data_IF_614199378034
#
_entry.id   IF_614199378034
#
_cell.length_a   1.000
_cell.length_b   1.000
_cell.length_c   1.000
_cell.angle_alpha   90.00
_cell.angle_beta   90.00
_cell.angle_gamma   90.00
#
_symmetry.space_group_name_H-M   'P 1'
#
loop_
_entity.id
_entity.type
_entity.pdbx_description
1 polymer ?
#
# COMPACT_ATOMS: atom_id res chain seq x y z
N UNK A 1 -14.15 31.89 28.08
CA UNK A 1 -13.49 31.91 27.61
C UNK A 1 -14.19 30.58 26.66
N UNK A 2 -14.86 30.47 25.33
CA UNK A 2 -15.47 29.76 24.57
C UNK A 2 -13.83 28.68 23.62
N UNK A 3 -14.47 27.27 24.60
CA UNK A 3 -14.02 25.88 23.77
C UNK A 3 -14.37 26.03 22.30
N UNK A 4 -14.06 26.22 21.37
CA UNK A 4 -14.34 26.17 19.74
C UNK A 4 -14.26 24.43 19.91
N UNK A 5 -15.62 24.28 19.53
CA UNK A 5 -15.28 22.42 18.70
C UNK A 5 -14.75 22.46 17.73
N UNK A 6 -13.31 21.94 17.77
CA UNK A 6 -12.97 21.90 16.52
C UNK A 6 -13.24 20.44 16.19
N UNK A 7 -14.51 20.44 15.53
CA UNK A 7 -14.64 19.56 14.46
C UNK A 7 -13.96 19.47 13.08
N UNK A 8 -12.63 18.82 13.84
CA UNK A 8 -11.74 17.82 12.44
C UNK A 8 -11.82 16.56 12.87
N UNK A 9 -12.68 16.05 12.10
CA UNK A 9 -13.19 14.78 11.88
C UNK A 9 -12.97 13.16 12.85
N UNK A 10 -13.81 12.65 12.84
CA UNK A 10 -14.55 11.79 13.62
C UNK A 10 -13.28 10.41 13.27
N UNK A 11 -11.93 10.44 12.83
CA UNK A 11 -10.81 9.99 12.20
C UNK A 11 -10.37 9.35 13.35
N UNK A 12 -9.84 10.46 13.87
CA UNK A 12 -8.68 10.66 15.41
C UNK A 12 -8.93 11.25 16.62
N UNK A 13 -9.55 10.49 16.96
CA UNK A 13 -9.58 10.71 18.60
C UNK A 13 -8.69 10.57 19.41
N UNK A 14 -7.96 11.88 20.10
CA UNK A 14 -6.73 10.91 20.37
C UNK A 14 -7.17 10.54 22.19
N UNK A 15 -5.95 9.81 22.49
CA UNK A 15 -6.18 9.05 23.90
C UNK A 15 -6.75 9.88 25.17
N UNK A 16 -7.64 9.57 25.65
CA UNK A 16 -8.29 10.46 26.50
C UNK A 16 -6.71 10.49 27.88
N UNK A 17 -5.94 9.89 27.74
CA UNK A 17 -5.25 10.59 29.04
C UNK A 17 -3.70 11.75 28.23
N UNK A 18 -3.77 11.91 26.43
CA UNK A 18 -3.08 12.98 26.41
C UNK A 18 -3.49 14.50 26.45
N UNK A 19 -4.84 13.90 27.13
CA UNK A 19 -5.47 15.33 27.24
C UNK A 19 -5.28 16.08 28.63
N UNK A 20 -4.93 15.06 29.77
CA UNK A 20 -4.50 15.40 31.23
C UNK A 20 -3.31 16.13 31.55
N UNK A 21 -2.21 16.22 30.80
CA UNK A 21 -1.30 17.53 31.15
C UNK A 21 -0.31 17.12 29.61
N UNK A 22 0.84 18.07 29.50
CA UNK A 22 2.18 17.94 29.09
C UNK A 22 2.55 16.79 28.44
N UNK A 23 2.92 16.51 30.21
CA UNK A 23 3.62 15.28 30.15
C UNK A 23 2.89 13.70 29.83
N UNK A 24 1.53 13.34 30.12
CA UNK A 24 0.62 12.78 29.26
C UNK A 24 0.93 12.83 28.04
N UNK A 25 0.77 14.07 27.39
CA UNK A 25 0.32 14.25 26.04
C UNK A 25 1.76 14.00 25.25
N UNK A 26 3.10 14.29 25.79
CA UNK A 26 4.29 13.92 25.24
C UNK A 26 4.40 12.46 24.92
N UNK A 27 3.73 11.53 26.58
CA UNK A 27 3.86 10.09 26.02
C UNK A 27 2.90 9.51 25.14
N UNK A 28 1.66 10.07 25.11
CA UNK A 28 0.80 9.57 23.86
C UNK A 28 0.92 9.98 22.37
N UNK A 29 1.54 10.89 22.29
CA UNK A 29 1.67 11.49 20.90
C UNK A 29 2.06 10.49 20.02
N UNK A 30 3.21 9.58 20.51
CA UNK A 30 3.16 8.17 19.21
C UNK A 30 2.23 7.65 19.43
N UNK A 31 1.60 7.17 20.24
CA UNK A 31 0.11 6.29 19.69
C UNK A 31 -1.02 6.83 19.09
N UNK A 32 -0.85 8.30 19.33
CA UNK A 32 -1.94 9.47 18.92
C UNK A 32 -1.60 9.01 17.05
N UNK A 33 0.22 10.14 17.34
CA UNK A 33 0.01 10.19 15.79
C UNK A 33 0.40 9.29 15.01
N UNK A 34 1.09 8.28 15.76
CA UNK A 34 1.81 7.03 15.02
C UNK A 34 0.87 6.52 13.85
N UNK A 35 0.12 6.36 13.22
CA UNK A 35 -1.19 6.13 12.63
C UNK A 35 -2.14 7.44 12.20
N UNK A 36 -1.73 7.68 10.27
CA UNK A 36 -3.16 8.62 9.81
C UNK A 36 -3.58 7.94 9.02
N UNK A 37 -5.40 7.90 9.42
CA UNK A 37 -6.27 7.61 8.50
C UNK A 37 -6.84 8.76 7.49
N UNK A 38 -6.31 9.05 6.86
CA UNK A 38 -6.76 9.69 5.74
C UNK A 38 -7.72 9.53 4.65
N UNK A 39 -8.52 7.96 4.70
CA UNK A 39 -9.22 7.66 4.16
C UNK A 39 -10.21 8.92 3.83
N UNK A 40 -11.03 8.80 2.52
CA UNK A 40 -12.03 9.49 2.40
C UNK A 40 -11.95 11.35 3.39
N UNK A 41 -10.87 11.50 3.45
CA UNK A 41 -10.70 13.14 4.09
C UNK A 41 -10.66 14.05 2.82
N UNK A 42 -11.52 15.04 2.74
CA UNK A 42 -11.97 16.39 2.55
C UNK A 42 -10.19 17.10 2.32
N UNK A 43 -10.25 18.32 1.17
CA UNK A 43 -8.96 18.91 0.89
C UNK A 43 -9.12 19.91 2.09
N UNK A 44 -10.09 20.72 2.44
CA UNK A 44 -10.16 21.63 4.07
C UNK A 44 -9.90 21.08 5.45
N UNK A 45 -9.81 19.46 5.30
CA UNK A 45 -9.45 18.79 6.74
C UNK A 45 -7.91 18.54 6.38
N UNK A 46 -7.20 18.14 5.49
CA UNK A 46 -6.39 17.97 4.88
C UNK A 46 -5.20 19.34 4.93
N UNK A 47 -5.24 19.90 4.72
CA UNK A 47 -5.14 21.56 5.05
C UNK A 47 -4.93 21.77 6.45
N UNK A 48 -6.04 21.71 6.98
CA UNK A 48 -5.76 22.17 8.91
C UNK A 48 -4.63 20.82 9.46
N UNK A 49 -4.68 19.79 8.62
CA UNK A 49 -3.78 19.04 9.27
C UNK A 49 -2.77 19.22 8.89
N UNK A 50 -2.39 19.39 7.83
CA UNK A 50 -0.63 20.19 7.00
C UNK A 50 -0.72 21.60 7.83
N UNK A 51 -1.15 22.34 8.20
CA UNK A 51 -1.04 23.84 9.06
C UNK A 51 -1.30 23.80 10.30
N UNK A 52 -1.77 22.65 11.05
CA UNK A 52 -1.87 22.68 12.22
C UNK A 52 -0.68 22.15 13.13
N UNK A 53 -1.29 20.63 12.87
CA UNK A 53 -0.47 19.63 13.57
C UNK A 53 0.71 18.66 13.21
N UNK A 54 0.62 18.69 11.87
CA UNK A 54 1.72 18.33 11.22
C UNK A 54 2.95 18.86 11.15
N UNK A 55 3.11 20.18 11.09
CA UNK A 55 4.71 21.18 11.89
C UNK A 55 5.17 20.35 13.01
N UNK A 56 4.10 19.80 14.12
CA UNK A 56 4.78 19.21 15.40
C UNK A 56 4.66 18.00 15.86
N UNK A 57 3.81 17.05 14.50
CA UNK A 57 3.49 15.33 14.38
C UNK A 57 4.11 14.57 13.87
N UNK A 58 4.29 15.53 12.68
CA UNK A 58 4.66 14.55 11.69
C UNK A 58 6.34 13.83 11.62
N UNK A 59 6.84 13.70 12.48
CA UNK A 59 8.08 12.73 13.11
C UNK A 59 7.77 11.23 13.99
N UNK A 60 6.13 11.98 14.44
CA UNK A 60 6.11 10.40 15.14
C UNK A 60 5.29 9.78 13.96
N UNK A 61 4.63 10.05 12.73
CA UNK A 61 4.14 9.76 11.77
C UNK A 61 4.47 8.43 11.07
N UNK A 62 4.20 7.19 11.37
CA UNK A 62 4.58 5.71 10.96
C UNK A 62 3.97 5.16 9.83
N UNK A 63 2.16 5.36 9.88
CA UNK A 63 1.75 4.86 8.86
C UNK A 63 0.72 5.75 8.57
N UNK A 64 0.48 5.70 7.06
CA UNK A 64 -0.48 6.12 6.98
C UNK A 64 -1.24 5.51 6.09
N UNK A 65 -2.83 5.80 5.97
CA UNK A 65 -3.81 4.89 4.82
C UNK A 65 -4.39 6.53 4.12
N UNK A 66 -4.23 5.54 2.82
CA UNK A 66 -4.80 6.83 2.01
C UNK A 66 -5.96 6.17 1.07
N UNK A 67 -6.95 6.70 0.53
CA UNK A 67 -7.68 5.82 -0.12
C UNK A 67 -9.21 6.76 -0.85
N UNK A 68 -9.96 7.04 -1.61
CA UNK A 68 -11.07 6.69 -2.50
C UNK A 68 -11.95 8.31 -1.48
N UNK A 69 -12.14 9.36 -2.79
CA UNK A 69 -12.83 10.20 -2.26
C UNK A 69 -14.15 9.40 -3.36
N UNK A 70 -15.58 9.47 -2.48
CA UNK A 70 -16.78 9.29 -3.84
C UNK A 70 -16.59 10.10 -4.72
N UNK A 71 -17.55 10.03 -5.36
CA UNK A 71 -18.17 10.51 -6.76
C UNK A 71 -18.97 12.05 -6.57
N UNK A 72 -18.47 12.73 -5.65
CA UNK A 72 -18.97 13.80 -5.46
C UNK A 72 -17.90 14.78 -6.20
N UNK A 73 -18.90 15.64 -6.43
CA UNK A 73 -17.78 17.00 -7.26
C UNK A 73 -16.63 17.65 -6.47
N UNK A 74 -16.29 17.34 -5.50
CA UNK A 74 -15.18 17.33 -4.56
C UNK A 74 -13.90 17.02 -5.04
N UNK A 75 -13.06 17.71 -6.04
CA UNK A 75 -11.64 18.05 -6.24
C UNK A 75 -10.97 16.58 -4.88
N UNK A 76 -10.51 15.49 -5.70
CA UNK A 76 -9.76 14.86 -5.02
C UNK A 76 -8.47 15.29 -4.71
N UNK A 77 -8.28 15.05 -3.06
CA UNK A 77 -7.46 16.14 -2.84
C UNK A 77 -5.18 15.97 -3.01
N UNK A 78 -5.39 15.32 -4.03
CA UNK A 78 -4.15 14.78 -4.85
C UNK A 78 -2.98 15.60 -4.04
N UNK A 79 -3.23 17.03 -3.89
CA UNK A 79 -1.98 18.31 -3.70
C UNK A 79 -1.41 17.84 -2.15
N UNK A 80 -2.83 18.26 -1.21
CA UNK A 80 -2.56 18.04 0.18
C UNK A 80 -2.10 16.97 0.74
N UNK A 81 -2.43 15.59 -0.13
CA UNK A 81 -1.70 13.87 0.08
C UNK A 81 -0.35 14.21 -0.03
N UNK A 82 0.01 14.46 -1.38
CA UNK A 82 1.26 14.43 -1.57
C UNK A 82 2.15 15.26 -0.77
N UNK A 83 1.83 17.03 -0.68
CA UNK A 83 2.15 17.62 0.60
C UNK A 83 2.11 16.42 2.04
N UNK A 84 1.76 15.77 2.59
CA UNK A 84 1.55 14.85 3.56
C UNK A 84 2.35 14.15 3.18
N UNK A 85 2.60 13.57 2.13
CA UNK A 85 3.69 12.36 1.92
C UNK A 85 5.10 12.86 2.12
N UNK A 86 5.19 14.46 1.50
CA UNK A 86 6.45 14.67 1.58
C UNK A 86 7.24 15.00 3.10
N UNK A 87 5.90 15.51 4.22
CA UNK A 87 6.14 16.16 5.11
C UNK A 87 6.85 14.85 6.30
N UNK A 88 5.96 14.15 5.86
CA UNK A 88 5.77 12.53 7.01
C UNK A 88 7.05 11.83 6.25
N UNK A 89 8.45 12.16 6.66
CA UNK A 89 9.67 11.65 5.85
C UNK A 89 9.73 10.33 6.94
N UNK A 90 9.27 10.08 8.15
CA UNK A 90 9.62 8.55 8.64
C UNK A 90 8.77 7.77 8.51
N UNK A 91 7.64 7.53 7.59
CA UNK A 91 6.84 6.79 7.20
C UNK A 91 7.34 5.57 6.99
N UNK A 92 6.70 4.35 7.43
CA UNK A 92 7.66 2.85 7.09
C UNK A 92 6.11 1.97 6.73
N UNK A 93 5.34 2.57 6.97
CA UNK A 93 3.74 1.50 6.24
C UNK A 93 2.75 2.73 5.25
N UNK A 94 2.17 2.36 4.11
CA UNK A 94 1.16 2.87 3.83
C UNK A 94 0.70 1.61 3.58
N UNK A 95 -0.99 2.10 3.54
CA UNK A 95 -1.84 1.45 2.63
C UNK A 95 -2.54 2.35 2.07
N UNK A 96 -2.82 1.87 0.72
CA UNK A 96 -3.56 2.63 -0.69
C UNK A 96 -4.47 2.08 -0.74
N UNK A 97 -5.86 2.50 -0.60
CA UNK A 97 -7.05 1.75 -1.63
C UNK A 97 -7.00 2.75 -2.84
N UNK A 98 -6.75 1.74 -4.09
CA UNK A 98 -6.78 2.49 -5.05
C UNK A 98 -7.64 1.76 -6.29
N UNK A 99 -8.31 2.24 -7.25
CA UNK A 99 -8.54 1.96 -8.35
C UNK A 99 -7.37 1.47 -9.49
N UNK A 100 -7.86 0.94 -10.72
CA UNK A 100 -7.34 0.20 -11.57
C UNK A 100 -6.70 1.55 -12.44
N UNK A 101 -5.29 1.33 -12.21
CA UNK A 101 -4.64 2.52 -13.11
C UNK A 101 -3.80 1.59 -14.07
N UNK A 102 -3.55 1.89 -15.06
CA UNK A 102 -2.45 1.17 -16.33
C UNK A 102 -1.09 2.14 -16.46
N UNK A 103 -0.06 1.55 -16.80
CA UNK A 103 1.36 2.08 -17.60
C UNK A 103 0.84 2.50 -19.19
N UNK A 104 1.41 3.43 -19.42
CA UNK A 104 1.45 3.83 -20.99
C UNK A 104 2.56 2.68 -21.22
N UNK A 105 2.79 3.03 -22.87
CA UNK A 105 3.96 1.62 -23.55
C UNK A 105 5.74 2.47 -22.99
N UNK A 106 5.69 3.56 -22.86
CA UNK A 106 6.96 3.72 -22.14
C UNK A 106 7.07 3.46 -20.26
N UNK A 107 6.05 2.61 -19.80
CA UNK A 107 5.89 1.82 -18.51
C UNK A 107 5.72 3.41 -17.57
N UNK A 108 5.37 4.50 -17.89
CA UNK A 108 5.22 5.33 -17.08
C UNK A 108 3.33 5.81 -16.58
N UNK A 109 3.42 5.48 -15.11
CA UNK A 109 1.58 5.46 -14.81
C UNK A 109 1.01 6.63 -15.77
N UNK A 110 -0.77 5.77 -15.88
CA UNK A 110 -1.49 7.28 -16.78
C UNK A 110 -1.74 7.64 -15.77
N UNK A 111 -1.92 9.28 -15.59
CA UNK A 111 -3.17 10.39 -14.77
C UNK A 111 -4.54 9.70 -15.63
N UNK A 112 -5.54 9.15 -14.52
CA UNK A 112 -6.55 8.76 -14.93
C UNK A 112 -7.78 9.67 -14.72
N UNK A 113 -8.54 10.49 -15.13
CA UNK A 113 -9.25 11.59 -15.07
C UNK A 113 -10.51 10.98 -14.23
N UNK A 114 -10.79 9.64 -14.20
CA UNK A 114 -11.60 9.26 -13.45
C UNK A 114 -11.26 8.39 -12.35
N UNK A 115 -9.99 8.15 -12.03
CA UNK A 115 -9.16 7.45 -10.96
C UNK A 115 -8.52 8.70 -10.46
N UNK A 116 -8.54 9.48 -9.60
CA UNK A 116 -8.18 10.37 -9.09
C UNK A 116 -6.70 10.04 -8.43
N UNK A 117 -6.96 9.13 -7.48
CA UNK A 117 -5.78 8.44 -7.40
C UNK A 117 -4.58 8.23 -8.03
N UNK A 118 -4.51 8.13 -9.29
CA UNK A 118 -3.51 7.86 -10.30
C UNK A 118 -2.37 9.25 -10.35
N UNK A 119 -2.67 10.36 -9.58
CA UNK A 119 -1.90 11.50 -9.66
C UNK A 119 -0.81 11.31 -8.19
N UNK A 120 -1.49 10.53 -7.50
CA UNK A 120 -0.54 9.89 -5.91
C UNK A 120 0.38 8.84 -6.69
N UNK A 121 0.51 8.06 -7.76
CA UNK A 121 0.90 6.88 -7.71
C UNK A 121 2.76 7.29 -8.43
N UNK A 122 2.80 8.39 -8.87
CA UNK A 122 4.43 8.88 -8.74
C UNK A 122 5.07 9.01 -7.55
N UNK A 123 4.50 10.03 -6.53
CA UNK A 123 4.91 10.47 -5.58
C UNK A 123 5.10 8.93 -4.53
N UNK A 124 3.86 8.19 -4.78
CA UNK A 124 3.99 6.79 -3.78
C UNK A 124 5.38 5.63 -3.96
N UNK A 125 5.72 5.77 -5.26
CA UNK A 125 6.77 5.23 -6.27
C UNK A 125 7.96 5.69 -5.87
N UNK A 126 8.09 6.68 -5.17
CA UNK A 126 9.44 7.20 -4.00
C UNK A 126 9.55 7.11 -3.23
N UNK A 127 9.04 6.25 -2.27
CA UNK A 127 8.93 6.21 -0.84
C UNK A 127 9.65 4.96 -0.87
N UNK A 128 10.66 4.80 -0.77
CA UNK A 128 12.01 3.71 -0.82
C UNK A 128 12.26 3.28 0.41
N UNK A 129 11.73 4.23 1.69
CA UNK A 129 11.88 3.62 3.14
C UNK A 129 10.38 3.11 3.65
N UNK A 130 9.53 2.91 2.81
CA UNK A 130 8.50 1.47 3.51
C UNK A 130 9.25 0.26 3.54
N UNK A 131 8.34 -0.46 4.46
CA UNK A 131 8.99 -1.87 4.91
C UNK A 131 7.12 -2.63 5.02
N UNK A 132 6.23 -1.82 5.22
CA UNK A 132 4.92 -3.15 4.93
C UNK A 132 4.33 -1.62 4.35
N UNK A 133 3.90 -2.38 3.14
CA UNK A 133 2.83 -1.88 2.08
C UNK A 133 1.35 -2.99 1.56
N UNK A 134 0.55 -1.73 1.84
CA UNK A 134 -0.69 -2.73 1.54
C UNK A 134 -1.51 -1.77 0.20
N UNK A 135 -1.75 -2.42 -0.91
CA UNK A 135 -2.47 -2.27 -2.04
C UNK A 135 -3.83 -3.08 -2.30
N UNK A 136 -5.03 -2.26 -2.11
CA UNK A 136 -6.39 -2.65 -2.26
C UNK A 136 -6.80 -1.85 -2.99
N UNK A 137 -7.57 -3.07 -4.63
CA UNK A 137 -8.10 -2.77 -5.01
C UNK A 137 -9.58 -2.79 -4.71
N UNK A 138 -10.14 -1.81 -5.08
CA UNK A 138 -11.42 -1.09 -4.33
C UNK A 138 -12.61 -1.79 -5.60
N UNK A 139 -12.17 -1.64 -7.19
CA UNK A 139 -12.96 -1.53 -8.25
C UNK A 139 -13.76 -2.99 -8.22
N UNK A 140 -15.02 -2.68 -7.91
CA UNK A 140 -16.42 -3.60 -7.99
C UNK A 140 -16.82 -4.34 -9.03
N UNK A 141 -15.96 -3.60 -10.27
CA UNK A 141 -16.37 -4.38 -11.98
C UNK A 141 -15.21 -5.55 -11.95
N UNK A 142 -14.75 -6.09 -11.39
CA UNK A 142 -13.56 -6.96 -11.21
C UNK A 142 -12.36 -6.80 -12.13
N UNK A 143 -12.12 -4.96 -12.49
CA UNK A 143 -10.73 -4.75 -12.85
C UNK A 143 -9.62 -5.15 -12.42
N UNK A 144 -8.76 -5.68 -12.91
CA UNK A 144 -7.31 -6.67 -11.91
C UNK A 144 -6.36 -5.67 -11.94
N UNK A 145 -5.30 -5.17 -11.08
CA UNK A 145 -4.75 -4.60 -11.38
C UNK A 145 -2.87 -5.16 -12.28
N UNK A 146 -2.32 -4.42 -13.07
CA UNK A 146 -1.55 -4.97 -14.12
C UNK A 146 -0.54 -5.54 -13.15
N UNK A 147 0.52 -6.24 -13.39
CA UNK A 147 1.77 -7.07 -12.86
C UNK A 147 2.87 -5.66 -12.90
N UNK A 148 3.24 -4.84 -14.06
CA UNK A 148 4.09 -4.45 -14.16
C UNK A 148 3.81 -3.53 -13.60
N UNK A 149 2.32 -2.96 -13.67
CA UNK A 149 2.22 -1.23 -12.81
C UNK A 149 2.79 -1.89 -11.29
N UNK A 150 1.98 -2.71 -10.65
CA UNK A 150 2.88 -2.81 -8.99
C UNK A 150 4.01 -3.21 -8.90
N UNK A 151 4.69 -4.11 -10.04
CA UNK A 151 6.62 -3.88 -9.94
C UNK A 151 6.78 -2.51 -10.13
N UNK A 152 6.56 -1.66 -10.65
CA UNK A 152 6.35 -0.03 -11.24
C UNK A 152 6.90 0.47 -9.51
N UNK A 153 5.29 0.74 -9.08
CA UNK A 153 5.12 1.45 -7.91
C UNK A 153 6.11 0.32 -6.70
N UNK A 154 6.66 -0.81 -6.20
CA UNK A 154 7.80 -1.11 -5.18
C UNK A 154 8.88 -1.13 -5.80
N UNK A 155 9.27 -0.92 -7.06
CA UNK A 155 10.87 -0.75 -7.86
C UNK A 155 11.70 -0.48 -6.26
N UNK A 156 11.41 0.69 -6.02
CA UNK A 156 12.03 1.31 -5.44
C UNK A 156 12.07 1.24 -3.77
N UNK A 157 11.36 0.11 -3.31
CA UNK A 157 11.00 -0.39 -1.75
C UNK A 157 11.74 -1.82 -1.26
N UNK A 158 13.06 -1.46 -1.40
CA UNK A 158 13.94 -2.79 -1.29
C UNK A 158 14.11 -3.23 0.15
N UNK A 159 13.57 -2.23 1.36
CA UNK A 159 13.36 -2.54 2.39
C UNK A 159 12.12 -2.88 3.05
N UNK A 160 11.48 -3.47 1.82
CA UNK A 160 9.67 -4.10 2.46
C UNK A 160 9.98 -5.25 3.13
N UNK A 161 9.18 -5.56 4.19
CA UNK A 161 9.10 -6.82 5.01
C UNK A 161 7.65 -7.18 4.77
N UNK A 162 6.73 -6.57 4.83
CA UNK A 162 5.30 -7.03 4.30
C UNK A 162 5.03 -6.49 3.10
N UNK A 163 4.14 -7.38 2.37
CA UNK A 163 3.61 -6.90 1.17
C UNK A 163 1.77 -7.34 1.45
N UNK A 164 0.73 -6.59 1.30
CA UNK A 164 -0.53 -7.00 0.85
C UNK A 164 -1.22 -6.60 -0.24
N UNK A 165 -1.34 -7.54 -1.55
CA UNK A 165 -1.75 -7.34 -2.78
C UNK A 165 -2.78 -7.91 -2.90
N UNK A 166 -3.99 -7.44 -3.50
CA UNK A 166 -5.43 -7.78 -3.67
C UNK A 166 -5.78 -7.66 -5.38
N UNK A 167 -5.84 -8.71 -6.00
CA UNK A 167 -6.34 -8.70 -7.31
C UNK A 167 -5.41 -8.05 -8.20
N UNK A 168 -4.15 -8.63 -8.44
CA UNK A 168 -3.31 -8.90 -9.70
C UNK A 168 -3.28 -9.69 -10.39
N UNK A 169 -3.79 -9.32 -11.92
CA UNK A 169 -3.61 -10.25 -13.24
C UNK A 169 -2.27 -10.54 -13.60
N UNK A 170 -2.39 -11.56 -14.19
CA UNK A 170 -0.78 -12.02 -15.02
C UNK A 170 -0.01 -11.21 -16.51
N UNK A 171 0.53 -10.99 -16.52
CA UNK A 171 1.41 -9.96 -17.70
C UNK A 171 1.23 -11.08 -18.69
N UNK A 172 2.09 -12.53 -17.91
CA UNK A 172 2.01 -13.54 -19.27
C UNK A 172 1.86 -14.55 -18.31
N UNK A 173 0.05 -15.31 -18.82
CA UNK A 173 -0.82 -15.71 -18.12
C UNK A 173 -0.31 -17.30 -18.92
N UNK A 174 0.36 -17.83 -17.83
CA UNK A 174 1.26 -19.63 -17.99
C UNK A 174 -0.22 -20.43 -18.07
N UNK A 175 -0.55 -21.06 -18.75
CA UNK A 175 -1.80 -22.35 -18.86
C UNK A 175 -0.74 -23.33 -17.90
N UNK A 176 -1.47 -22.98 -16.40
CA UNK A 176 -0.72 -24.82 -15.40
C UNK A 176 -1.41 -25.62 -16.23
N UNK A 177 -2.97 -25.68 -16.60
CA UNK A 177 -3.62 -27.07 -16.52
C UNK A 177 -3.63 -27.40 -18.36
N UNK A 178 -3.27 -26.80 -19.46
CA UNK A 178 -3.32 -27.15 -20.69
C UNK A 178 -1.39 -27.57 -21.51
N UNK A 179 -1.62 -28.91 -22.21
CA UNK A 179 -0.38 -28.81 -22.82
C UNK A 179 -0.17 -28.00 -23.88
N UNK A 180 0.07 -26.71 -23.82
CA UNK A 180 0.04 -25.79 -25.08
C UNK A 180 1.27 -25.39 -25.05
N UNK A 181 2.14 -24.83 -26.39
CA UNK A 181 3.15 -24.01 -26.41
C UNK A 181 3.57 -22.77 -24.99
N UNK A 182 2.92 -22.38 -24.82
CA UNK A 182 2.17 -21.45 -23.79
C UNK A 182 2.89 -21.91 -22.07
N UNK A 183 2.50 -22.93 -22.23
CA UNK A 183 2.92 -23.45 -21.00
C UNK A 183 4.22 -24.04 -20.68
N UNK A 184 4.92 -23.54 -21.86
CA UNK A 184 6.32 -24.11 -21.98
C UNK A 184 7.09 -22.86 -21.85
N UNK A 185 6.51 -21.51 -21.94
CA UNK A 185 7.52 -20.65 -21.91
C UNK A 185 7.41 -20.23 -20.17
N UNK A 186 9.03 -19.96 -20.52
CA UNK A 186 9.93 -19.54 -18.79
C UNK A 186 9.37 -18.26 -18.62
N UNK A 187 8.30 -17.62 -19.07
CA UNK A 187 7.99 -16.08 -18.45
C UNK A 187 7.68 -16.22 -16.68
N UNK A 188 8.74 -15.58 -16.12
CA UNK A 188 8.43 -15.75 -14.64
C UNK A 188 7.39 -14.44 -14.46
N UNK A 189 6.50 -14.37 -13.45
CA UNK A 189 5.84 -13.36 -13.16
C UNK A 189 7.21 -11.86 -12.48
N UNK A 190 6.98 -10.90 -13.36
CA UNK A 190 8.03 -10.14 -12.56
C UNK A 190 7.82 -9.58 -11.40
N UNK A 191 6.56 -9.48 -10.46
CA UNK A 191 6.48 -9.85 -9.80
C UNK A 191 7.02 -10.56 -8.41
N UNK A 192 6.59 -11.91 -9.37
CA UNK A 192 7.34 -12.38 -7.96
C UNK A 192 8.83 -12.51 -8.55
N UNK A 193 9.89 -12.23 -9.59
CA UNK A 193 11.00 -12.35 -9.44
C UNK A 193 11.33 -10.82 -8.45
N UNK A 194 10.66 -9.87 -8.72
CA UNK A 194 11.18 -9.22 -7.64
C UNK A 194 10.71 -8.86 -5.99
N UNK A 195 9.95 -9.70 -5.92
CA UNK A 195 9.59 -9.87 -4.61
C UNK A 195 10.60 -10.65 -3.76
N UNK A 196 10.86 -12.09 -5.08
CA UNK A 196 12.12 -12.93 -4.44
C UNK A 196 13.32 -12.17 -3.96
N UNK A 197 14.01 -11.16 -4.93
CA UNK A 197 15.12 -10.65 -4.67
C UNK A 197 15.15 -9.67 -3.30
N UNK A 198 14.07 -9.63 -2.68
CA UNK A 198 13.80 -8.48 -1.46
C UNK A 198 14.42 -9.54 -0.55
N UNK A 199 15.52 -9.20 0.42
CA UNK A 199 15.74 -10.03 1.42
C UNK A 199 15.48 -9.72 2.90
N UNK A 200 14.31 -8.79 3.26
CA UNK A 200 13.95 -7.86 3.97
C UNK A 200 12.70 -8.65 4.41
N UNK A 201 11.96 -9.27 3.04
CA UNK A 201 10.78 -9.58 2.65
C UNK A 201 10.10 -10.80 3.79
N UNK A 202 9.33 -11.04 4.41
CA UNK A 202 8.60 -11.65 5.36
C UNK A 202 7.24 -12.75 5.49
N UNK A 203 7.05 -11.33 5.10
CA UNK A 203 5.10 -11.45 4.94
C UNK A 203 4.32 -11.00 3.41
N UNK A 204 4.24 -12.42 2.93
CA UNK A 204 3.62 -11.64 1.95
C UNK A 204 1.87 -12.79 1.66
N UNK A 205 0.74 -11.09 1.76
CA UNK A 205 -0.63 -11.68 1.78
C UNK A 205 -1.24 -11.35 0.39
N UNK A 206 -1.54 -12.22 -0.12
CA UNK A 206 -2.36 -12.23 -1.24
C UNK A 206 -3.86 -12.67 -1.48
N UNK A 207 -5.10 -11.83 -1.99
CA UNK A 207 -6.35 -11.98 -1.98
C UNK A 207 -6.46 -11.51 -3.95
N UNK A 208 -7.23 -13.02 -4.21
CA UNK A 208 -7.75 -13.29 -5.57
C UNK A 208 -6.46 -12.82 -6.33
N UNK A 209 -5.39 -13.28 -6.62
CA UNK A 209 -4.02 -13.01 -7.71
C UNK A 209 -3.81 -13.89 -8.47
N UNK A 210 -4.42 -13.81 -9.55
CA UNK A 210 -4.55 -14.81 -11.08
C UNK A 210 -3.03 -14.73 -11.32
N UNK A 211 -1.91 -13.95 -11.08
CA UNK A 211 -0.39 -14.20 -11.35
C UNK A 211 0.23 -15.07 -10.35
N UNK A 212 -0.62 -15.33 -9.39
CA UNK A 212 -0.07 -16.74 -8.27
C UNK A 212 -0.06 -18.19 -9.27
N UNK A 213 0.82 -18.13 -9.53
CA UNK A 213 0.96 -19.68 -10.83
C UNK A 213 1.83 -20.53 -10.17
N UNK A 214 2.05 -21.75 -10.69
CA UNK A 214 3.02 -22.97 -10.40
C UNK A 214 4.51 -22.46 -10.89
N UNK A 215 4.59 -21.25 -11.71
CA UNK A 215 5.93 -20.47 -11.98
C UNK A 215 6.59 -19.98 -10.58
N UNK A 216 5.81 -19.50 -9.85
CA UNK A 216 6.35 -18.92 -8.19
C UNK A 216 7.13 -20.00 -8.10
N UNK A 217 6.87 -20.97 -8.01
CA UNK A 217 7.79 -22.38 -6.90
C UNK A 217 9.08 -22.48 -7.88
N UNK A 218 9.52 -21.98 -8.74
CA UNK A 218 10.70 -22.28 -9.84
C UNK A 218 11.65 -21.09 -9.26
N UNK A 219 11.16 -20.10 -8.60
CA UNK A 219 11.90 -18.60 -8.39
C UNK A 219 12.82 -18.84 -7.10
N UNK A 220 14.24 -18.74 -7.57
CA UNK A 220 14.80 -18.87 -6.01
C UNK A 220 14.66 -17.38 -4.99
N UNK A 221 13.88 -17.41 -4.08
CA UNK A 221 13.77 -16.68 -3.02
C UNK A 221 15.43 -16.21 -2.47
N UNK A 222 15.35 -14.70 -1.97
CA UNK A 222 16.60 -14.52 -1.23
C UNK A 222 16.33 -14.66 0.14
N UNK A 223 16.89 -15.77 0.55
CA UNK A 223 17.04 -16.17 2.11
C UNK A 223 17.31 -14.82 3.06
N UNK A 224 16.97 -14.77 4.00
CA UNK A 224 17.38 -14.19 5.23
C UNK A 224 18.45 -14.64 5.29
N UNK A 225 19.66 -14.08 6.00
CA UNK A 225 21.02 -14.44 6.67
C UNK A 225 20.62 -15.30 8.13
N UNK A 226 19.91 -16.11 8.58
CA UNK A 226 19.79 -16.18 10.25
C UNK A 226 18.72 -17.45 9.95
N UNK A 227 19.30 -18.54 10.60
CA UNK A 227 18.41 -19.94 10.44
C UNK A 227 16.90 -20.21 10.85
N UNK A 228 16.75 -19.03 11.79
CA UNK A 228 15.03 -19.15 12.33
C UNK A 228 14.13 -17.73 11.73
N UNK A 229 14.62 -17.69 10.16
CA UNK A 229 13.36 -16.73 9.63
C UNK A 229 12.99 -17.35 8.06
N UNK A 230 11.63 -17.91 8.46
CA UNK A 230 10.94 -18.36 7.29
C UNK A 230 10.03 -17.39 7.04
N UNK A 231 10.04 -17.15 5.32
CA UNK A 231 9.26 -16.29 5.02
C UNK A 231 7.76 -17.00 4.84
N UNK A 232 6.50 -16.42 5.11
CA UNK A 232 4.97 -16.44 5.51
C UNK A 232 4.35 -15.90 4.44
N UNK A 233 3.53 -17.11 3.34
CA UNK A 233 3.09 -16.72 2.35
C UNK A 233 1.78 -16.88 2.81
N UNK A 234 0.76 -15.80 2.67
CA UNK A 234 -0.63 -16.39 2.91
C UNK A 234 -1.61 -15.75 1.94
N UNK A 235 -2.49 -16.50 1.15
CA UNK A 235 -3.42 -16.47 0.15
C UNK A 235 -4.85 -17.18 0.33
N UNK A 236 -5.88 -15.95 -0.01
CA UNK A 236 -7.18 -15.92 0.29
C UNK A 236 -7.64 -16.15 -1.27
N UNK A 237 -8.07 -17.15 -1.32
CA UNK A 237 -8.66 -17.58 -2.90
C UNK A 237 -10.64 -17.41 -2.75
N UNK A 238 -11.03 -17.14 -3.95
CA UNK A 238 -12.14 -16.71 -4.17
C UNK A 238 -13.20 -17.37 -3.50
N UNK A 239 -12.79 -18.96 -3.62
CA UNK A 239 -13.51 -19.95 -3.26
C UNK A 239 -13.61 -20.82 -1.82
N UNK A 240 -12.65 -20.52 -1.15
CA UNK A 240 -11.92 -21.30 0.14
C UNK A 240 -11.23 -20.42 1.05
N UNK A 241 -11.05 -20.11 1.96
CA UNK A 241 -9.83 -19.49 2.48
C UNK A 241 -8.90 -20.66 3.49
N UNK A 242 -7.78 -20.54 2.39
CA UNK A 242 -6.95 -22.17 2.27
C UNK A 242 -5.68 -21.39 2.65
N UNK A 243 -5.07 -21.54 3.95
CA UNK A 243 -3.95 -20.69 4.82
C UNK A 243 -2.61 -21.95 4.15
N UNK A 244 -2.16 -21.52 3.24
CA UNK A 244 -0.97 -22.25 2.99
C UNK A 244 -0.06 -21.78 3.41
N UNK A 245 0.40 -22.39 4.15
CA UNK A 245 2.38 -21.84 4.82
C UNK A 245 2.72 -22.95 4.49
N UNK A 246 3.20 -22.30 2.62
CA UNK A 246 4.46 -22.36 2.29
C UNK A 246 5.86 -22.38 3.11
N UNK A 247 7.11 -23.23 3.73
CA UNK A 247 8.04 -22.55 3.55
C UNK A 247 8.51 -22.27 2.02
N UNK A 248 8.73 -20.95 2.10
CA UNK A 248 9.67 -20.64 0.82
C UNK A 248 10.76 -20.10 1.16
#
# INVERSE_FOLDING_TARGET
>A
MQTEKRECSDTHKPLPLGLVNRSFYELCSPFNWGELDLIFQDAPCLELLIQQLLPRQANQVKSIAIGLHHDSDELFPAKQLRQILEICTNLTKLSVRLESARLNEHGNFIIDPWHPISRLLDPISQLSNLTHLTLLNYNNNCVLLDEEFVVKIIKRMVHLVYIRLDRVDATNATCDFCDCEASNQPNLSPLAVHLASLSSLKFIYFTAMPCFDSGWSKIKWKALSSPFNTKTLCVQRILNATYFVYPI
#
